data_IF_867053957291
#
_entry.id   IF_867053957291
#
_cell.length_a   1.000
_cell.length_b   1.000
_cell.length_c   1.000
_cell.angle_alpha   90.00
_cell.angle_beta   90.00
_cell.angle_gamma   90.00
#
_symmetry.space_group_name_H-M   'P 1'
#
loop_
_entity.id
_entity.type
_entity.pdbx_description
1 polymer ?
#
# COMPACT_ATOMS: atom_id res chain seq x y z
N UNK A 1 1.34 -20.58 0.42
CA UNK A 1 2.21 -21.23 0.31
C UNK A 1 2.88 -20.64 -0.77
N UNK A 2 4.64 -20.11 -1.37
CA UNK A 2 5.17 -19.51 -2.38
C UNK A 2 4.82 -20.47 -3.82
N UNK A 3 3.95 -21.65 -3.56
CA UNK A 3 3.90 -22.65 -5.11
C UNK A 3 2.89 -22.38 -5.47
N UNK A 4 1.89 -21.42 -4.90
CA UNK A 4 0.78 -21.00 -5.84
C UNK A 4 1.00 -20.20 -7.05
N UNK A 5 1.46 -19.16 -6.90
CA UNK A 5 2.26 -18.04 -7.53
C UNK A 5 3.26 -18.58 -8.73
N UNK A 6 4.40 -19.17 -8.49
CA UNK A 6 4.95 -20.38 -9.07
C UNK A 6 4.21 -21.48 -10.35
N UNK A 7 3.06 -21.96 -9.52
CA UNK A 7 2.36 -22.95 -10.73
C UNK A 7 1.80 -22.01 -11.65
N UNK A 8 1.01 -20.71 -11.18
CA UNK A 8 0.31 -19.46 -12.02
C UNK A 8 1.25 -19.15 -13.03
N UNK A 9 1.89 -18.94 -12.62
CA UNK A 9 3.18 -18.56 -13.23
C UNK A 9 3.67 -19.70 -14.87
N UNK A 10 3.93 -20.62 -14.31
CA UNK A 10 4.08 -21.97 -15.39
C UNK A 10 2.93 -22.29 -16.36
N UNK A 11 1.80 -22.04 -16.21
CA UNK A 11 0.64 -21.98 -16.56
C UNK A 11 0.38 -20.81 -17.70
N UNK A 12 0.47 -20.05 -16.93
CA UNK A 12 0.33 -18.32 -17.84
C UNK A 12 2.10 -17.92 -19.04
N UNK A 13 2.76 -18.88 -18.53
CA UNK A 13 4.17 -18.27 -19.50
C UNK A 13 4.69 -17.12 -18.71
N UNK A 14 4.34 -16.49 -17.65
CA UNK A 14 4.87 -15.49 -16.78
C UNK A 14 6.31 -16.03 -16.17
N UNK A 15 7.01 -14.70 -15.76
CA UNK A 15 8.10 -15.11 -14.88
C UNK A 15 7.95 -15.56 -13.33
N UNK A 16 8.07 -16.44 -12.82
CA UNK A 16 8.14 -16.93 -11.45
C UNK A 16 7.87 -15.39 -10.44
N UNK A 17 9.30 -15.67 -10.65
CA UNK A 17 9.95 -14.44 -9.77
C UNK A 17 9.17 -13.32 -9.38
N UNK A 18 8.88 -13.14 -10.04
CA UNK A 18 8.06 -11.50 -10.41
C UNK A 18 6.55 -11.72 -9.69
N UNK A 19 5.64 -12.90 -10.12
CA UNK A 19 4.59 -13.15 -9.61
C UNK A 19 4.65 -13.70 -8.03
N UNK A 20 5.88 -13.87 -7.69
CA UNK A 20 6.32 -14.14 -6.34
C UNK A 20 6.19 -13.13 -5.50
N UNK A 21 6.54 -11.95 -6.02
CA UNK A 21 7.68 -10.76 -5.57
C UNK A 21 6.06 -10.07 -5.40
N UNK A 22 4.88 -9.95 -6.59
CA UNK A 22 3.93 -9.29 -6.36
C UNK A 22 3.12 -9.83 -5.15
N UNK A 23 3.30 -11.28 -5.39
CA UNK A 23 2.14 -12.18 -4.18
C UNK A 23 2.47 -11.50 -3.43
N UNK A 24 3.58 -11.77 -2.89
CA UNK A 24 4.36 -11.13 -1.33
C UNK A 24 3.92 -9.86 -0.83
N UNK A 25 4.27 -8.62 -1.79
CA UNK A 25 3.34 -7.29 -1.63
C UNK A 25 1.62 -7.17 -1.37
N UNK A 26 1.38 -8.31 -1.92
CA UNK A 26 -0.28 -7.96 -1.71
C UNK A 26 -0.52 -8.98 0.08
N UNK A 27 0.11 -9.66 0.29
CA UNK A 27 0.05 -10.55 1.44
C UNK A 27 0.52 -9.68 2.69
N UNK A 28 1.39 -8.92 2.74
CA UNK A 28 1.95 -7.52 3.50
C UNK A 28 1.16 -7.02 4.13
N UNK A 29 0.13 -6.48 3.37
CA UNK A 29 -1.12 -5.52 4.05
C UNK A 29 -2.23 -6.40 5.10
N UNK A 30 -2.05 -7.86 4.69
CA UNK A 30 -3.09 -9.02 5.58
C UNK A 30 -2.80 -8.95 6.75
N UNK A 31 -0.74 -9.01 7.09
CA UNK A 31 -0.56 -9.62 8.00
C UNK A 31 -0.53 -8.05 9.10
N UNK A 32 -0.95 -7.20 8.45
CA UNK A 32 -0.90 -5.26 9.26
C UNK A 32 -2.08 -5.98 11.11
N UNK A 33 -2.74 -6.42 10.66
CA UNK A 33 -4.21 -7.02 11.45
C UNK A 33 -3.77 -7.45 12.45
N UNK A 34 -2.64 -8.61 12.33
CA UNK A 34 -2.12 -9.03 13.61
C UNK A 34 -1.24 -8.52 14.57
N UNK A 35 -0.52 -7.81 13.82
CA UNK A 35 0.19 -6.82 14.37
C UNK A 35 -0.21 -6.02 14.58
N UNK A 36 -1.18 -5.17 14.68
CA UNK A 36 -1.98 -4.38 15.42
C UNK A 36 -2.36 -4.75 16.69
N UNK A 37 -2.70 -6.03 16.81
CA UNK A 37 -3.60 -6.81 17.82
C UNK A 37 -2.48 -6.80 18.85
N UNK A 38 -1.33 -7.28 18.87
CA UNK A 38 -0.50 -7.81 19.10
C UNK A 38 0.91 -6.63 20.34
N UNK A 39 0.96 -5.87 19.42
CA UNK A 39 1.51 -4.65 19.83
C UNK A 39 0.90 -3.87 20.91
N UNK A 40 -0.26 -3.62 20.54
CA UNK A 40 -1.26 -2.73 21.55
C UNK A 40 -2.11 -4.01 22.57
N UNK A 41 -1.48 -3.89 23.84
CA UNK A 41 -2.40 -4.64 24.73
C UNK A 41 -3.59 -4.22 25.12
N UNK A 42 -3.69 -2.64 25.57
CA UNK A 42 -4.47 -2.09 25.91
C UNK A 42 -5.83 -1.62 24.95
N UNK A 43 -5.36 -1.30 23.69
CA UNK A 43 -6.44 -0.54 22.23
C UNK A 43 -6.84 -1.83 21.43
N UNK A 44 -5.80 -2.49 21.23
CA UNK A 44 -5.61 -3.80 20.11
C UNK A 44 -6.98 -4.31 20.44
N UNK A 45 -7.48 -4.81 21.45
CA UNK A 45 -8.38 -5.45 21.46
C UNK A 45 -9.89 -5.19 20.83
N UNK A 46 -9.86 -2.85 20.73
CA UNK A 46 -11.05 -2.86 20.30
C UNK A 46 -11.11 -3.24 19.19
N UNK A 47 -10.46 -3.69 18.28
CA UNK A 47 -10.32 -4.06 16.74
C UNK A 47 -11.09 -5.72 17.07
N UNK A 48 -11.21 -6.08 17.60
CA UNK A 48 -11.61 -7.42 17.98
C UNK A 48 -13.44 -7.09 18.50
N UNK A 49 -13.47 -5.87 18.21
CA UNK A 49 -14.88 -5.75 18.87
C UNK A 49 -15.58 -5.68 20.23
N UNK A 50 -14.26 -5.96 20.68
CA UNK A 50 -14.21 -5.62 22.31
C UNK A 50 -13.60 -4.81 23.32
N UNK A 51 -15.32 -3.86 23.40
CA UNK A 51 -14.63 -2.79 24.40
C UNK A 51 -15.96 -1.44 23.53
N UNK A 52 -15.33 -0.45 24.46
CA UNK A 52 -16.19 0.98 24.08
C UNK A 52 -16.43 0.71 22.52
N UNK A 53 -17.79 1.46 21.82
CA UNK A 53 -18.37 1.46 20.85
C UNK A 53 -17.19 2.77 20.50
N UNK A 54 -16.99 3.55 20.51
CA UNK A 54 -16.00 4.63 20.52
C UNK A 54 -14.70 4.41 19.72
N UNK A 55 -14.37 3.47 20.73
CA UNK A 55 -12.89 3.00 20.49
C UNK A 55 -12.85 2.00 19.72
N UNK A 56 -13.36 0.91 19.06
CA UNK A 56 -13.73 0.44 18.24
C UNK A 56 -14.10 0.41 16.89
N UNK A 57 -14.81 2.02 16.91
CA UNK A 57 -14.51 2.68 15.61
C UNK A 57 -13.27 3.51 15.65
N UNK A 58 -12.49 3.95 15.97
CA UNK A 58 -11.45 4.77 15.85
C UNK A 58 -10.10 3.56 15.93
N UNK A 59 -10.20 2.56 16.44
CA UNK A 59 -9.58 1.70 15.99
C UNK A 59 -9.19 1.04 14.46
N UNK A 60 -10.44 0.77 14.14
CA UNK A 60 -10.99 0.38 12.63
C UNK A 60 -10.53 1.57 11.66
N UNK A 61 -10.97 2.84 11.96
CA UNK A 61 -10.51 3.63 11.28
C UNK A 61 -8.78 3.79 11.24
N UNK A 62 -8.42 3.96 12.06
CA UNK A 62 -6.56 3.88 12.38
C UNK A 62 -6.23 2.76 11.55
N UNK A 63 -6.74 1.35 12.04
CA UNK A 63 -6.47 0.32 10.92
C UNK A 63 -6.54 0.16 9.63
N UNK A 64 -7.32 1.15 9.27
CA UNK A 64 -8.00 1.45 7.55
C UNK A 64 -6.64 2.14 7.23
N UNK A 65 -6.36 2.95 7.86
CA UNK A 65 -5.34 4.54 7.38
C UNK A 65 -4.31 4.24 7.42
N UNK A 66 -3.64 2.74 8.46
CA UNK A 66 -2.73 1.99 8.19
C UNK A 66 -2.04 1.36 6.94
N UNK A 67 -3.17 0.67 6.67
CA UNK A 67 -3.06 -0.41 5.61
C UNK A 67 -3.17 0.01 4.15
N UNK A 68 -3.71 1.83 4.47
CA UNK A 68 -3.54 2.62 2.76
C UNK A 68 -2.59 3.08 2.64
N UNK A 69 -1.35 3.53 3.82
CA UNK A 69 -0.27 4.04 4.27
C UNK A 69 0.27 2.61 3.48
N UNK A 70 0.14 1.99 3.84
CA UNK A 70 1.41 0.32 3.59
C UNK A 70 1.15 0.34 1.86
N UNK A 71 0.19 0.06 1.65
CA UNK A 71 0.10 -0.61 0.53
C UNK A 71 0.27 0.58 -0.90
N UNK A 72 0.46 2.53 -0.23
CA UNK A 72 0.89 3.27 -1.14
C UNK A 72 2.04 3.28 -0.95
N UNK A 73 3.07 3.19 -0.17
CA UNK A 73 4.22 2.43 -0.02
C UNK A 73 5.02 1.60 -0.45
N UNK A 74 4.21 0.43 -0.61
CA UNK A 74 4.84 -1.03 -0.65
C UNK A 74 4.80 -0.98 -2.13
N UNK A 75 3.35 -0.29 -2.52
CA UNK A 75 2.88 -0.64 -4.13
C UNK A 75 3.82 0.31 -4.66
N UNK A 76 4.23 1.37 -4.26
CA UNK A 76 4.60 2.58 -4.97
C UNK A 76 3.80 3.11 -6.17
N UNK A 77 2.61 2.86 -5.93
CA UNK A 77 1.61 3.23 -7.08
C UNK A 77 0.47 3.99 -6.36
N UNK A 78 0.24 4.86 -6.25
CA UNK A 78 -1.03 5.69 -5.39
C UNK A 78 -1.90 6.15 -6.01
N UNK A 79 -1.81 7.37 -7.29
CA UNK A 79 -2.48 7.75 -8.57
C UNK A 79 -1.06 7.84 -9.30
N UNK A 80 -0.25 7.93 -9.32
CA UNK A 80 0.90 7.86 -10.15
C UNK A 80 2.15 7.24 -9.47
N UNK A 81 3.43 6.78 -10.29
CA UNK A 81 4.41 6.27 -9.95
C UNK A 81 4.73 7.00 -8.66
N UNK A 82 5.40 6.63 -7.49
CA UNK A 82 5.50 7.25 -6.49
C UNK A 82 7.43 7.45 -6.48
N UNK A 83 7.44 8.88 -6.00
CA UNK A 83 9.11 8.53 -5.85
C UNK A 83 9.40 7.43 -4.83
N UNK A 84 10.60 7.34 -4.46
CA UNK A 84 11.39 6.75 -3.67
C UNK A 84 11.33 7.31 -2.10
N UNK A 85 11.19 8.38 -1.95
CA UNK A 85 10.92 9.37 -0.74
C UNK A 85 9.79 9.40 -0.46
N UNK A 86 8.19 9.15 -1.43
CA UNK A 86 7.33 9.07 -1.07
C UNK A 86 7.48 7.40 -0.49
N UNK A 87 7.94 6.99 -0.83
CA UNK A 87 7.32 5.48 -0.60
C UNK A 87 8.08 5.28 0.70
N UNK A 88 9.10 6.02 1.37
CA UNK A 88 9.77 5.72 2.55
C UNK A 88 8.72 6.93 3.69
N UNK A 89 8.38 7.94 3.60
CA UNK A 89 7.49 8.59 3.91
C UNK A 89 6.17 7.16 4.79
N UNK A 90 5.73 7.03 3.51
CA UNK A 90 4.72 6.23 3.73
C UNK A 90 4.01 5.05 4.51
N UNK A 91 5.95 4.25 4.08
CA UNK A 91 5.95 3.08 4.86
C UNK A 91 5.91 3.48 6.20
N UNK A 92 6.71 4.59 6.57
CA UNK A 92 7.07 5.20 8.16
C UNK A 92 5.58 5.23 8.57
N UNK A 93 5.14 6.37 8.07
CA UNK A 93 3.91 6.42 8.47
C UNK A 93 2.62 5.53 8.84
N UNK A 94 3.20 4.41 8.00
CA UNK A 94 2.28 2.92 8.24
C UNK A 94 2.92 2.33 9.57
N UNK A 95 4.01 1.96 9.52
CA UNK A 95 4.67 1.72 10.86
C UNK A 95 4.24 2.56 12.30
N UNK A 96 3.83 3.50 11.69
CA UNK A 96 3.91 4.86 13.33
C UNK A 96 1.96 4.57 13.82
N UNK A 97 1.45 4.32 12.47
CA UNK A 97 -0.11 3.65 12.81
C UNK A 97 -0.78 2.86 13.65
N UNK A 98 0.67 1.28 13.67
CA UNK A 98 0.52 -0.01 13.92
C UNK A 98 0.44 0.19 15.51
N UNK A 99 0.90 1.61 16.11
CA UNK A 99 0.82 1.80 17.10
C UNK A 99 -0.39 2.49 17.84
N UNK A 100 -1.27 2.17 18.05
CA UNK A 100 -2.57 2.84 18.46
C UNK A 100 -2.46 2.97 19.76
N UNK A 101 -2.04 4.64 19.60
CA UNK A 101 -1.52 5.82 20.67
C UNK A 101 -1.80 7.13 20.42
N UNK A 102 -2.96 7.60 21.11
CA UNK A 102 -2.69 9.06 20.80
C UNK A 102 -1.62 10.15 20.25
N UNK A 103 -0.74 9.85 20.96
CA UNK A 103 0.24 10.36 20.56
C UNK A 103 1.12 9.67 19.01
N UNK A 104 1.17 8.59 18.70
CA UNK A 104 1.75 7.89 17.39
C UNK A 104 0.82 8.27 16.50
N UNK A 105 -0.51 7.56 16.55
CA UNK A 105 -1.79 8.13 15.59
C UNK A 105 -1.53 9.62 15.40
N UNK A 106 -1.12 10.60 16.17
CA UNK A 106 -1.18 11.91 15.56
C UNK A 106 -0.15 11.78 14.61
N UNK A 107 0.89 11.84 15.09
CA UNK A 107 2.30 11.69 14.19
C UNK A 107 2.14 10.79 13.09
N UNK A 108 1.58 10.15 13.33
CA UNK A 108 1.40 8.51 11.59
C UNK A 108 0.62 9.22 10.73
N UNK A 109 -0.30 10.00 11.51
CA UNK A 109 -1.67 10.34 10.57
C UNK A 109 -0.46 12.44 10.02
N UNK A 110 -0.33 12.56 10.35
CA UNK A 110 0.53 13.95 9.86
C UNK A 110 1.78 13.68 8.94
N UNK A 111 2.53 12.48 9.16
CA UNK A 111 3.45 11.67 8.25
C UNK A 111 2.55 11.37 7.01
N UNK A 112 1.11 10.81 7.11
CA UNK A 112 0.43 10.23 6.41
C UNK A 112 -0.19 11.60 5.10
N UNK A 113 -0.80 12.50 5.73
CA UNK A 113 -1.23 13.61 4.92
C UNK A 113 0.39 14.60 4.24
N UNK A 114 1.67 14.05 4.66
CA UNK A 114 2.47 14.83 4.20
C UNK A 114 3.06 14.14 3.31
N UNK A 115 2.71 12.72 3.18
CA UNK A 115 3.25 11.97 2.36
C UNK A 115 1.72 12.09 1.06
N UNK A 116 1.19 11.92 1.51
CA UNK A 116 -0.50 12.24 0.27
C UNK A 116 -0.04 13.40 -0.48
N UNK A 117 0.24 14.51 0.27
CA UNK A 117 0.31 16.00 0.43
C UNK A 117 1.18 16.25 -1.09
N UNK A 118 2.28 15.73 -0.38
CA UNK A 118 3.62 15.90 -1.57
C UNK A 118 3.18 14.95 -2.86
N UNK A 119 2.49 13.98 -2.69
CA UNK A 119 2.65 12.87 -3.36
C UNK A 119 1.48 14.01 -4.77
N UNK A 120 0.10 14.35 -4.11
CA UNK A 120 -0.85 14.97 -4.74
C UNK A 120 -0.30 16.47 -5.75
N UNK A 121 0.66 17.01 -4.83
CA UNK A 121 1.44 18.18 -5.28
C UNK A 121 2.27 17.80 -6.70
N UNK A 122 2.63 16.89 -6.57
CA UNK A 122 3.78 16.94 -7.74
C UNK A 122 2.87 16.16 -8.63
N UNK A 123 1.63 15.40 -8.33
CA UNK A 123 1.21 15.35 -9.40
C UNK A 123 0.26 16.39 -10.34
N UNK A 124 -0.24 17.36 -9.67
CA UNK A 124 -0.75 18.64 -10.03
C UNK A 124 -0.09 19.02 -10.84
N UNK A 125 1.31 19.55 -10.58
CA UNK A 125 2.72 20.21 -11.36
C UNK A 125 2.98 19.16 -12.59
N UNK A 126 2.99 18.30 -13.31
CA UNK A 126 2.85 16.98 -14.21
C UNK A 126 2.00 17.08 -15.29
N UNK A 127 2.08 17.69 -16.79
CA UNK A 127 0.61 17.76 -17.49
C UNK A 127 0.59 16.06 -17.69
N UNK A 128 -0.10 15.57 -18.54
CA UNK A 128 -0.21 14.68 -18.70
C UNK A 128 0.48 14.22 -20.08
N UNK A 129 1.37 12.91 -19.82
CA UNK A 129 1.88 12.92 -20.83
C UNK A 129 1.73 12.29 -22.13
N UNK A 130 2.19 13.08 -23.31
CA UNK A 130 1.32 12.90 -24.45
C UNK A 130 0.96 11.14 -24.73
N UNK A 131 -0.63 11.03 -24.83
CA UNK A 131 -0.56 9.77 -25.25
C UNK A 131 -0.01 9.16 -26.36
N UNK A 132 0.83 7.97 -25.90
CA UNK A 132 1.91 7.43 -26.70
C UNK A 132 1.09 6.76 -28.16
N UNK A 133 0.63 7.68 -28.96
CA UNK A 133 0.76 7.00 -30.06
C UNK A 133 1.59 5.65 -30.61
N UNK A 134 0.76 5.00 -30.40
CA UNK A 134 1.51 3.63 -30.91
C UNK A 134 0.82 3.81 -32.35
N UNK A 135 2.15 4.31 -33.18
CA UNK A 135 1.74 3.47 -34.36
C UNK A 135 3.07 1.93 -34.58
N UNK A 136 1.94 1.31 -34.32
CA UNK A 136 2.10 -0.11 -34.61
C UNK A 136 2.51 0.13 -36.18
N UNK A 137 3.99 -0.61 -36.44
CA UNK A 137 4.27 -0.39 -37.85
C UNK A 137 4.06 -1.77 -38.59
N UNK A 138 2.25 -1.47 -38.90
CA UNK A 138 2.25 -2.68 -39.89
C UNK A 138 3.23 -3.06 -41.14
N UNK A 139 3.76 -4.07 -40.62
CA UNK A 139 4.46 -4.65 -41.48
C UNK A 139 4.43 -5.08 -42.71
N UNK A 140 5.47 -4.71 -43.82
CA UNK A 140 4.60 -5.05 -45.16
C UNK A 140 4.71 -6.13 -45.39
N UNK A 141 3.48 -6.37 -46.15
CA UNK A 141 2.96 -7.51 -46.97
C UNK A 141 3.37 -7.21 -48.13
N UNK A 142 5.62 -7.46 -48.34
CA UNK A 142 5.77 -7.21 -49.59
C UNK A 142 5.76 -9.05 -49.94
N UNK A 143 5.42 -9.72 -50.99
CA UNK A 143 5.16 -10.60 -52.24
C UNK A 143 4.64 -12.28 -51.44
#
# INVERSE_FOLDING_TARGET
TALAPFAASAITGGNPFKTMMVTWKYTLPAFVVPFMFTLNTSDGIALLAMGPTQAIVLATITGCLAIVAMVGGVGGWVIRPASWLERTVLIVASGFLFYTGTLQDLIGLALLITGIGLHLLRIRGRPPGPAGGSTVPVAGSAD
#
